data_IF_729408526332
#
_entry.id   IF_729408526332
#
_cell.length_a   1.000
_cell.length_b   1.000
_cell.length_c   1.000
_cell.angle_alpha   90.00
_cell.angle_beta   90.00
_cell.angle_gamma   90.00
#
_symmetry.space_group_name_H-M   'P 1'
#
loop_
_entity.id
_entity.type
_entity.pdbx_description
1 polymer ?
#
# COMPACT_ATOMS: atom_id res chain seq x y z
N UNK A 1 -17.04 -41.10 9.93
CA UNK A 1 -17.71 -39.75 9.46
C UNK A 1 -16.39 -38.91 9.22
N UNK A 2 -16.03 -38.78 7.83
CA UNK A 2 -14.91 -37.78 8.34
C UNK A 2 -15.35 -36.50 8.32
N UNK A 3 -15.22 -35.48 9.45
CA UNK A 3 -15.29 -34.05 9.48
C UNK A 3 -14.36 -33.28 8.49
N UNK A 4 -15.23 -32.81 7.79
CA UNK A 4 -14.48 -31.87 6.80
C UNK A 4 -14.77 -30.05 7.50
N UNK A 5 -13.67 -30.17 8.26
CA UNK A 5 -12.88 -28.76 8.74
C UNK A 5 -13.06 -27.95 7.79
N UNK A 6 -13.53 -26.96 7.33
CA UNK A 6 -13.21 -25.33 6.12
C UNK A 6 -12.35 -25.14 7.40
N UNK A 7 -11.20 -24.94 6.37
CA UNK A 7 -10.76 -23.81 7.86
C UNK A 7 -10.91 -22.65 6.96
N UNK A 8 -11.34 -21.74 8.48
CA UNK A 8 -11.91 -20.52 8.22
C UNK A 8 -10.55 -20.02 8.08
N UNK A 9 -10.92 -19.04 6.90
CA UNK A 9 -9.76 -17.88 6.87
C UNK A 9 -9.75 -16.95 8.29
N UNK A 10 -8.71 -16.29 8.54
CA UNK A 10 -8.68 -15.91 10.11
C UNK A 10 -8.84 -14.26 9.31
N UNK A 11 -9.21 -13.76 9.54
CA UNK A 11 -9.85 -12.28 8.85
C UNK A 11 -9.84 -11.34 11.09
N UNK A 12 -8.80 -10.64 11.18
CA UNK A 12 -9.03 -9.94 12.54
C UNK A 12 -7.99 -8.67 12.34
N UNK A 13 -7.53 -8.26 11.62
CA UNK A 13 -6.05 -7.18 11.78
C UNK A 13 -6.43 -6.53 10.97
N UNK A 14 -6.34 -5.04 11.91
CA UNK A 14 -5.83 -3.61 11.43
C UNK A 14 -4.83 -3.31 11.68
N UNK A 15 -3.95 -3.08 11.17
CA UNK A 15 -2.32 -2.40 10.95
C UNK A 15 -2.69 -1.76 10.24
N UNK A 16 -2.30 -0.36 11.14
CA UNK A 16 -1.99 1.30 10.86
C UNK A 16 -0.59 1.66 10.54
N UNK A 17 -0.09 2.04 9.68
CA UNK A 17 1.25 2.59 9.65
C UNK A 17 1.08 4.42 9.36
N UNK A 18 2.26 4.91 10.40
CA UNK A 18 2.01 5.99 10.31
C UNK A 18 3.36 7.04 9.19
N UNK A 19 3.24 6.98 8.27
CA UNK A 19 4.27 7.66 7.51
C UNK A 19 4.82 8.71 7.57
N UNK A 20 5.99 9.31 8.29
CA UNK A 20 5.92 10.58 8.71
C UNK A 20 7.55 11.46 7.89
N UNK A 21 7.98 10.31 7.36
CA UNK A 21 9.61 10.69 6.56
C UNK A 21 9.30 10.68 5.23
N UNK A 22 9.84 11.86 4.30
CA UNK A 22 10.21 12.18 2.88
C UNK A 22 11.10 11.65 2.59
N UNK A 23 10.83 10.60 1.20
CA UNK A 23 12.49 10.25 0.97
C UNK A 23 12.31 10.83 -0.27
N UNK A 24 12.12 12.07 -0.75
CA UNK A 24 11.88 12.99 -2.16
C UNK A 24 13.04 13.96 -1.55
N UNK A 25 14.74 13.44 -2.27
CA UNK A 25 15.52 14.23 -2.68
C UNK A 25 16.93 15.29 -1.58
N UNK A 26 15.44 15.30 -0.51
CA UNK A 26 16.33 16.28 0.80
C UNK A 26 16.37 15.70 1.89
N UNK A 27 15.86 14.71 2.45
CA UNK A 27 15.68 14.25 3.65
C UNK A 27 14.65 14.77 4.59
N UNK A 28 13.65 15.72 4.27
CA UNK A 28 13.07 16.31 5.24
C UNK A 28 12.36 15.73 5.84
N UNK A 29 11.70 15.96 7.16
CA UNK A 29 10.61 15.55 7.48
C UNK A 29 9.27 15.79 7.03
N UNK A 30 7.74 14.85 6.76
CA UNK A 30 6.73 15.32 6.41
C UNK A 30 6.41 16.39 7.10
N UNK A 31 5.55 17.38 6.75
CA UNK A 31 4.81 18.40 7.55
C UNK A 31 3.66 17.98 7.97
N UNK A 32 2.55 17.11 7.47
CA UNK A 32 2.10 16.25 8.05
C UNK A 32 2.25 14.91 7.71
N UNK A 33 1.63 14.18 8.43
CA UNK A 33 1.67 12.89 8.20
C UNK A 33 1.08 11.78 7.20
N UNK A 34 1.45 10.79 6.83
CA UNK A 34 0.10 9.92 5.88
C UNK A 34 0.33 8.75 6.81
N UNK A 35 -1.06 8.91 6.48
CA UNK A 35 -1.57 7.18 7.42
C UNK A 35 -1.79 6.08 6.36
N UNK A 36 -1.65 4.92 6.47
CA UNK A 36 -1.52 3.64 5.67
C UNK A 36 -2.25 2.47 6.17
N UNK A 37 -3.37 2.70 6.51
CA UNK A 37 -3.97 1.44 6.80
C UNK A 37 -4.90 0.15 6.25
N UNK A 38 -4.33 -1.21 6.98
CA UNK A 38 -4.39 -2.37 6.38
C UNK A 38 -5.41 -3.15 6.86
N UNK A 39 -6.69 -3.53 6.47
CA UNK A 39 -7.68 -4.17 7.06
C UNK A 39 -8.22 -5.41 6.11
N UNK A 40 -8.03 -6.57 6.56
CA UNK A 40 -8.46 -7.92 6.36
C UNK A 40 -10.10 -8.26 7.19
N UNK A 41 -10.30 -7.47 8.22
CA UNK A 41 -11.64 -8.18 8.67
C UNK A 41 -13.30 -7.95 7.96
N UNK A 42 -12.95 -7.46 6.61
CA UNK A 42 -14.52 -7.42 6.35
C UNK A 42 -14.96 -8.25 5.45
N UNK A 43 -13.81 -9.08 4.49
CA UNK A 43 -13.94 -9.67 3.23
C UNK A 43 -12.63 -10.88 3.39
N UNK A 44 -13.14 -11.80 3.50
CA UNK A 44 -12.02 -13.13 3.86
C UNK A 44 -11.45 -12.98 2.19
N UNK A 45 -10.08 -13.14 2.89
CA UNK A 45 -9.11 -13.28 1.30
C UNK A 45 -9.00 -11.83 1.12
N UNK A 46 -9.19 -10.62 1.49
CA UNK A 46 -8.97 -9.05 0.78
C UNK A 46 -8.78 -8.98 1.57
N UNK A 47 -7.29 -7.63 1.44
CA UNK A 47 -6.83 -6.68 2.44
C UNK A 47 -7.51 -5.29 1.88
N UNK A 48 -8.14 -4.58 2.47
CA UNK A 48 -8.36 -3.34 1.99
C UNK A 48 -6.92 -2.20 2.64
N UNK A 49 -6.56 -1.51 1.35
CA UNK A 49 -5.66 -0.53 1.82
C UNK A 49 -6.26 1.34 1.39
N UNK A 50 -6.05 1.27 3.06
CA UNK A 50 -6.79 2.74 2.98
C UNK A 50 -5.63 3.71 3.01
N UNK A 51 -5.08 4.75 2.15
CA UNK A 51 -4.20 5.63 2.52
C UNK A 51 -4.95 7.04 2.76
N UNK A 52 -4.51 7.33 3.45
CA UNK A 52 -5.55 8.90 4.08
C UNK A 52 -3.81 9.84 3.86
N UNK A 53 -4.23 11.28 3.04
CA UNK A 53 -3.50 12.46 2.86
C UNK A 53 -3.85 13.16 3.30
N UNK A 54 -5.08 13.52 3.81
CA UNK A 54 -6.02 14.55 4.41
C UNK A 54 -5.44 15.74 4.87
N UNK A 55 -4.43 15.05 5.62
CA UNK A 55 -3.49 16.20 6.78
C UNK A 55 -2.53 16.89 5.55
N UNK A 56 -2.15 16.56 4.59
CA UNK A 56 -1.16 17.11 3.92
C UNK A 56 -1.33 18.31 3.32
N UNK A 57 -0.36 19.40 3.52
CA UNK A 57 -0.40 21.05 2.83
C UNK A 57 -1.14 20.28 0.97
N UNK A 58 -1.68 21.38 0.19
CA UNK A 58 -1.83 21.40 -1.46
C UNK A 58 -0.42 21.47 -2.03
N UNK A 59 0.90 21.55 -1.52
CA UNK A 59 1.86 21.47 -1.92
C UNK A 59 2.65 20.34 -1.54
N UNK A 60 2.55 19.50 -0.53
CA UNK A 60 2.85 18.47 -0.96
C UNK A 60 2.46 17.11 -1.16
N UNK A 61 2.64 15.91 -2.15
CA UNK A 61 1.96 14.78 -2.45
C UNK A 61 2.75 13.69 -2.69
N UNK A 62 1.84 12.00 -2.34
CA UNK A 62 3.14 10.72 -2.57
C UNK A 62 2.90 10.90 -4.18
N UNK A 63 3.84 10.47 -4.74
CA UNK A 63 3.86 9.97 -5.73
C UNK A 63 3.57 8.66 -6.23
N UNK A 64 4.23 7.73 -5.05
CA UNK A 64 4.54 6.21 -5.18
C UNK A 64 4.08 5.92 -3.76
N UNK A 65 3.74 4.40 -3.40
CA UNK A 65 3.61 3.78 -2.41
C UNK A 65 4.14 2.37 -2.79
N UNK A 66 5.39 1.97 -1.95
CA UNK A 66 5.65 0.58 -2.19
C UNK A 66 5.82 -0.27 -1.14
N UNK A 67 5.11 -1.54 -1.39
CA UNK A 67 4.96 -2.78 -0.62
C UNK A 67 6.00 -3.93 -0.80
N UNK A 68 5.91 -4.41 0.53
CA UNK A 68 6.13 -5.96 0.30
C UNK A 68 5.59 -7.03 0.94
N UNK A 69 5.54 -8.21 0.02
CA UNK A 69 4.94 -9.30 0.31
C UNK A 69 5.87 -10.16 1.38
N UNK A 70 4.77 -10.94 2.41
CA UNK A 70 5.59 -11.99 3.24
C UNK A 70 6.42 -12.71 2.30
N UNK A 71 7.92 -12.96 2.57
CA UNK A 71 8.26 -13.69 1.45
C UNK A 71 8.63 -15.58 1.55
N UNK A 72 7.81 -15.71 2.99
CA UNK A 72 7.12 -17.08 3.27
C UNK A 72 5.88 -16.79 2.43
N UNK A 73 4.85 -16.29 1.84
CA UNK A 73 3.62 -16.27 1.70
C UNK A 73 4.09 -16.86 -0.66
N UNK A 74 3.03 -16.97 -1.53
CA UNK A 74 3.13 -16.70 -2.47
C UNK A 74 2.34 -15.59 -3.02
N UNK A 75 2.19 -14.23 -3.63
CA UNK A 75 1.64 -13.52 -4.49
C UNK A 75 1.05 -14.03 -5.79
N UNK A 76 1.27 -15.31 -6.30
CA UNK A 76 0.39 -16.03 -7.09
C UNK A 76 -0.87 -15.74 -7.47
N UNK A 77 -1.55 -15.09 -8.60
CA UNK A 77 -3.55 -14.66 -8.30
C UNK A 77 -3.39 -13.87 -7.66
N UNK A 78 -2.83 -12.87 -6.33
CA UNK A 78 -3.54 -11.88 -6.24
C UNK A 78 -3.56 -10.98 -7.51
N UNK A 79 -4.91 -10.19 -6.88
CA UNK A 79 -5.24 -8.94 -7.77
C UNK A 79 -5.35 -7.72 -7.05
N UNK A 80 -4.62 -6.62 -7.57
CA UNK A 80 -4.64 -5.32 -6.79
C UNK A 80 -5.64 -4.32 -7.45
N UNK A 81 -6.73 -4.07 -6.89
CA UNK A 81 -7.74 -3.17 -7.76
C UNK A 81 -7.77 -1.70 -6.86
N UNK A 82 -7.79 -0.91 -7.76
CA UNK A 82 -7.79 0.44 -6.96
C UNK A 82 -9.63 0.92 -7.10
N UNK A 83 -9.83 1.56 -5.47
CA UNK A 83 -11.49 1.89 -5.53
C UNK A 83 -11.06 3.44 -4.84
N UNK A 84 -10.05 3.97 -4.94
CA UNK A 84 -9.87 5.34 -3.80
C UNK A 84 -10.80 6.09 -4.43
N UNK A 85 -10.76 7.36 -4.15
CA UNK A 85 -11.31 8.69 -4.89
C UNK A 85 -10.30 9.50 -5.37
N UNK A 86 -9.09 9.16 -5.18
CA UNK A 86 -8.03 9.68 -6.30
C UNK A 86 -7.85 8.26 -6.70
N UNK A 87 -7.77 7.96 -7.85
CA UNK A 87 -7.10 7.03 -8.94
C UNK A 87 -5.78 7.18 -8.95
N UNK A 88 -5.54 5.71 -8.31
CA UNK A 88 -3.72 5.73 -9.22
C UNK A 88 -3.51 5.79 -10.70
N UNK A 89 -2.54 6.19 -10.93
CA UNK A 89 -2.21 6.42 -12.39
C UNK A 89 -1.34 4.54 -12.96
N UNK A 90 -1.32 4.19 -12.13
CA UNK A 90 -0.67 2.57 -12.29
C UNK A 90 -0.38 1.62 -10.77
N UNK A 91 -0.83 0.62 -11.28
CA UNK A 91 -0.45 -0.41 -10.30
C UNK A 91 0.52 -1.57 -11.04
N UNK A 92 1.98 -1.61 -9.96
CA UNK A 92 2.66 -2.46 -10.40
C UNK A 92 2.96 -3.98 -9.51
N UNK A 93 2.87 -4.92 -9.53
CA UNK A 93 3.03 -5.68 -8.85
C UNK A 93 3.82 -7.33 -9.38
N UNK A 94 4.94 -7.60 -8.41
CA UNK A 94 5.67 -8.70 -9.07
C UNK A 94 6.82 -8.94 -7.93
N UNK A 95 7.13 -10.19 -7.76
CA UNK A 95 8.64 -9.80 -7.46
C UNK A 95 9.51 -9.77 -7.09
N UNK A 96 9.92 -8.61 -6.33
CA UNK A 96 11.20 -7.56 -6.46
C UNK A 96 11.28 -6.67 -7.59
N UNK A 97 9.95 -6.05 -8.17
CA UNK A 97 9.68 -5.96 -9.62
C UNK A 97 9.68 -4.18 -9.56
N UNK A 98 10.35 -3.56 -8.17
CA UNK A 98 9.71 -2.53 -8.27
C UNK A 98 11.46 -1.46 -7.29
N UNK A 99 11.45 -0.82 -7.49
CA UNK A 99 13.11 0.09 -6.90
C UNK A 99 12.53 1.72 -6.80
N UNK A 100 12.09 1.89 -5.40
CA UNK A 100 12.47 3.38 -5.25
C UNK A 100 13.79 4.00 -4.66
N UNK A 101 14.12 4.72 -6.07
CA UNK A 101 16.08 6.03 -5.63
C UNK A 101 16.62 4.87 -5.37
N UNK A 102 17.16 3.95 -5.83
CA UNK A 102 18.29 3.37 -5.38
C UNK A 102 18.31 2.47 -3.98
N UNK A 103 17.22 2.35 -3.84
CA UNK A 103 16.89 1.20 -2.29
C UNK A 103 16.96 -0.01 -2.74
N UNK A 104 16.69 -1.02 -1.71
CA UNK A 104 16.28 -2.26 -2.13
C UNK A 104 14.87 -2.08 -2.62
N UNK A 105 14.84 -3.59 -3.62
CA UNK A 105 13.27 -3.91 -4.06
C UNK A 105 12.63 -4.21 -3.57
N UNK A 106 11.41 -3.86 -3.86
CA UNK A 106 9.73 -4.09 -3.69
C UNK A 106 9.11 -4.57 -4.24
N UNK A 107 7.90 -5.80 -3.89
CA UNK A 107 7.03 -6.37 -4.72
C UNK A 107 5.91 -5.47 -4.93
N UNK A 108 5.48 -4.58 -4.52
CA UNK A 108 4.77 -3.84 -5.33
C UNK A 108 4.73 -2.03 -5.22
N UNK A 109 4.61 -1.85 -6.28
CA UNK A 109 4.29 -0.14 -6.68
C UNK A 109 2.95 0.35 -7.20
N UNK A 110 2.35 1.46 -5.98
CA UNK A 110 1.27 1.91 -7.15
C UNK A 110 1.75 3.74 -6.92
N UNK A 111 1.62 4.26 -7.60
CA UNK A 111 1.76 5.40 -8.09
C UNK A 111 0.29 6.06 -8.30
N UNK A 112 0.44 7.00 -7.92
CA UNK A 112 -0.53 8.22 -7.64
C UNK A 112 -0.23 9.45 -8.55
N UNK A 113 -0.75 10.07 -8.96
CA UNK A 113 -0.46 11.75 -10.29
C UNK A 113 -0.13 12.79 -9.29
N UNK A 114 1.01 12.93 -9.60
CA UNK A 114 1.85 14.22 -9.17
C UNK A 114 0.81 15.52 -9.25
N UNK A 115 0.90 16.61 -8.28
CA UNK A 115 -0.13 17.89 -8.38
C UNK A 115 0.43 18.26 -9.66
N UNK A 116 -1.08 18.67 -10.24
CA UNK A 116 -0.94 19.50 -11.37
C UNK A 116 0.06 20.63 -11.40
N UNK A 117 0.92 20.67 -11.48
CA UNK A 117 1.81 22.47 -12.00
C UNK A 117 0.47 23.04 -12.16
N UNK A 118 -0.02 24.38 -10.99
CA UNK A 118 -0.31 25.15 -11.84
C UNK A 118 0.37 26.53 -12.44
#
# INVERSE_FOLDING_TARGET
>A
MTLFGLAGVANASIVTFTLSNEVSGSGGELTAPITVTLDDQDTAGTVNITIDMSALPQEEFMSALYLNFDPAKSPAGMTITDTGAQASTSIIAGSDCCKPDGQADHDVQINFPEAAAD
#
